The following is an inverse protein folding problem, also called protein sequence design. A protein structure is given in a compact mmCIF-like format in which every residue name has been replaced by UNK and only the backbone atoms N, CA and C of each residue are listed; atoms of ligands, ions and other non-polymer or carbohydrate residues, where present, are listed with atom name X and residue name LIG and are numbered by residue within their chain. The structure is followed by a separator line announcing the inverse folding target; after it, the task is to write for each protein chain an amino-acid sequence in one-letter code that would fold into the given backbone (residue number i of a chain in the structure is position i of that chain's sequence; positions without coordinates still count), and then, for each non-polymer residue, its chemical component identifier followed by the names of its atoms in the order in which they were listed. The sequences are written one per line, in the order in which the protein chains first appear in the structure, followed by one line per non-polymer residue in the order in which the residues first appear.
data_IF_501500162717
#
_entry.id   IF_501500162717
#
_cell.length_a   1.000
_cell.length_b   1.000
_cell.length_c   1.000
_cell.angle_alpha   90.00
_cell.angle_beta   90.00
_cell.angle_gamma   90.00
#
_symmetry.space_group_name_H-M   'P 1'
#
loop_
_entity.id
_entity.type
_entity.pdbx_description
1 polymer ?
#
# COMPACT_ATOMS: atom_id res chain seq x y z
N UNK A 1 47.54 24.08 -21.78
CA UNK A 1 47.17 22.45 -22.16
C UNK A 1 45.92 22.19 -21.00
N UNK A 2 44.95 23.00 -21.14
CA UNK A 2 43.90 22.16 -20.29
C UNK A 2 43.00 20.75 -20.25
N UNK A 3 42.77 19.67 -19.41
CA UNK A 3 41.94 18.61 -19.54
C UNK A 3 41.01 18.70 -18.10
N UNK A 4 40.12 19.27 -17.96
CA UNK A 4 39.12 19.45 -17.36
C UNK A 4 38.18 18.36 -16.97
N UNK A 5 38.02 17.79 -15.61
CA UNK A 5 38.07 16.60 -15.13
C UNK A 5 36.02 17.04 -15.42
N UNK A 6 35.75 16.07 -15.98
CA UNK A 6 33.71 15.95 -16.15
C UNK A 6 33.58 15.06 -15.04
N UNK A 7 32.65 16.12 -14.03
CA UNK A 7 32.30 16.10 -13.04
C UNK A 7 30.51 15.26 -13.74
N UNK A 8 30.37 14.08 -13.49
CA UNK A 8 29.30 13.56 -13.41
C UNK A 8 28.11 14.55 -13.01
N UNK A 9 27.32 14.92 -13.86
CA UNK A 9 25.95 15.28 -13.11
C UNK A 9 25.14 14.17 -12.72
N UNK A 10 24.70 13.82 -11.65
CA UNK A 10 23.26 13.22 -10.98
C UNK A 10 22.65 13.83 -11.03
N UNK A 11 22.08 13.36 -12.22
CA UNK A 11 20.44 13.53 -12.45
C UNK A 11 20.00 13.17 -11.89
N UNK A 12 19.37 13.40 -10.41
CA UNK A 12 18.35 13.70 -9.79
C UNK A 12 16.70 13.76 -10.51
N UNK A 13 16.81 13.44 -11.49
CA UNK A 13 15.09 13.62 -11.83
C UNK A 13 14.59 13.94 -10.35
N UNK A 14 13.68 15.42 -10.56
CA UNK A 14 12.32 15.24 -9.94
C UNK A 14 11.12 15.03 -9.83
N UNK A 15 10.92 13.76 -8.97
CA UNK A 15 9.54 12.87 -9.80
C UNK A 15 8.46 14.12 -9.27
N UNK A 16 8.24 14.60 -10.45
CA UNK A 16 6.47 15.42 -10.50
C UNK A 16 6.01 14.91 -9.33
N UNK A 17 5.72 15.94 -8.69
CA UNK A 17 4.56 15.75 -7.47
C UNK A 17 3.12 16.48 -7.90
N UNK A 18 2.65 16.29 -9.05
CA UNK A 18 1.40 16.92 -9.71
C UNK A 18 0.41 15.96 -9.67
N UNK A 19 -0.28 15.54 -8.91
CA UNK A 19 -1.65 14.60 -9.37
C UNK A 19 -1.67 13.64 -8.48
N UNK A 20 -0.60 13.32 -7.07
CA UNK A 20 -1.59 12.53 -6.23
C UNK A 20 -3.02 13.09 -5.14
N UNK A 21 -3.83 12.31 -5.07
CA UNK A 21 -4.74 12.70 -4.19
C UNK A 21 -4.11 13.30 -3.21
N UNK A 22 -4.83 14.00 -2.13
CA UNK A 22 -4.82 14.47 -0.74
C UNK A 22 -5.02 13.13 0.23
N UNK A 23 -3.84 12.50 1.11
CA UNK A 23 -4.23 11.78 1.96
C UNK A 23 -5.63 12.05 3.09
N UNK A 24 -6.93 11.84 2.96
CA UNK A 24 -7.86 12.09 3.95
C UNK A 24 -8.22 10.66 4.28
N UNK A 25 -9.12 11.08 5.07
CA UNK A 25 -9.36 9.73 6.00
C UNK A 25 -10.21 8.67 5.16
N UNK A 26 -11.01 9.27 4.27
CA UNK A 26 -11.58 8.01 3.25
C UNK A 26 -10.64 7.41 2.53
N UNK A 27 -10.15 8.24 1.97
CA UNK A 27 -8.99 7.21 1.00
C UNK A 27 -7.87 6.04 1.63
N UNK A 28 -7.82 6.51 3.25
CA UNK A 28 -6.89 5.70 3.95
C UNK A 28 -7.84 4.40 4.43
N UNK A 29 -9.17 5.16 4.26
CA UNK A 29 -9.91 3.64 4.85
C UNK A 29 -10.17 2.85 3.84
N UNK A 30 -10.43 3.08 2.37
CA UNK A 30 -10.25 2.56 1.39
C UNK A 30 -9.03 1.66 0.76
N UNK A 31 -7.97 2.57 0.86
CA UNK A 31 -6.57 1.63 0.94
C UNK A 31 -6.94 0.78 2.03
N UNK A 32 -6.81 1.06 3.51
CA UNK A 32 -6.87 0.01 4.20
C UNK A 32 -7.96 -1.38 3.45
N UNK A 33 -8.86 -1.36 2.85
CA UNK A 33 -9.55 -1.93 2.90
C UNK A 33 -9.46 -2.96 1.44
N UNK A 34 -8.46 -2.00 0.43
CA UNK A 34 -8.07 -2.75 -0.59
C UNK A 34 -7.09 -3.71 -0.35
N UNK A 35 -5.95 -3.07 0.89
CA UNK A 35 -4.92 -3.91 1.51
C UNK A 35 -5.50 -5.70 2.21
N UNK A 36 -6.58 -4.90 2.22
CA UNK A 36 -7.01 -6.70 3.33
C UNK A 36 -7.43 -7.26 1.80
N UNK A 37 -8.36 -6.90 1.04
CA UNK A 37 -9.11 -7.83 -0.33
C UNK A 37 -7.82 -8.15 -0.79
N UNK A 38 -5.91 -7.69 -1.10
CA UNK A 38 -5.06 -7.88 -1.82
C UNK A 38 -4.88 -9.10 -1.26
N UNK A 39 -4.68 -8.94 0.23
CA UNK A 39 -3.90 -10.12 1.09
C UNK A 39 -4.49 -11.20 1.01
N UNK A 40 -6.57 -11.42 1.18
CA UNK A 40 -6.96 -12.38 1.03
C UNK A 40 -6.62 -12.96 -0.62
N UNK A 41 -6.94 -12.46 -1.38
CA UNK A 41 -6.96 -13.11 -3.06
C UNK A 41 -5.27 -13.88 -3.16
N UNK A 42 -4.55 -12.91 -2.54
CA UNK A 42 -3.02 -13.56 -2.99
C UNK A 42 -2.73 -14.54 -1.68
N UNK A 43 -3.69 -14.65 -0.86
CA UNK A 43 -3.71 -15.40 0.61
C UNK A 43 -1.94 -15.52 0.94
N UNK A 44 -1.64 -13.67 1.72
CA UNK A 44 -0.11 -13.26 1.57
C UNK A 44 -0.48 -13.34 3.40
N UNK A 45 0.75 -13.65 3.93
CA UNK A 45 0.76 -13.80 5.68
C UNK A 45 0.83 -12.79 6.07
N UNK A 46 -0.17 -12.58 7.37
CA UNK A 46 0.03 -10.69 8.03
C UNK A 46 0.87 -10.05 7.69
N UNK A 47 2.26 -11.03 8.11
CA UNK A 47 4.12 -9.81 8.24
C UNK A 47 4.38 -9.52 6.82
N UNK A 48 3.48 -9.68 5.57
CA UNK A 48 3.96 -9.23 4.19
C UNK A 48 4.12 -7.72 4.28
N UNK A 49 3.03 -6.81 5.02
CA UNK A 49 3.58 -5.39 4.79
C UNK A 49 4.38 -5.15 5.79
N UNK A 50 5.16 -5.45 6.44
CA UNK A 50 6.86 -5.60 6.88
C UNK A 50 7.64 -5.88 6.14
N UNK A 51 7.43 -6.50 5.29
CA UNK A 51 8.09 -7.01 4.65
C UNK A 51 9.17 -5.36 3.76
N UNK A 52 10.64 -5.24 3.61
CA UNK A 52 11.14 -4.08 3.26
C UNK A 52 10.58 -4.18 2.13
N UNK A 53 10.80 -5.30 1.26
CA UNK A 53 10.26 -4.65 -0.44
C UNK A 53 9.09 -4.62 -0.72
N UNK A 54 7.86 -4.73 0.39
CA UNK A 54 6.82 -4.16 0.56
C UNK A 54 6.28 -2.82 0.95
N UNK A 55 7.23 -2.34 1.85
CA UNK A 55 7.83 -1.17 2.47
C UNK A 55 8.37 0.08 1.09
N UNK A 56 9.24 -1.00 0.19
CA UNK A 56 9.90 0.03 -0.63
C UNK A 56 9.15 0.35 -1.94
N UNK A 57 7.91 -0.57 -2.14
CA UNK A 57 6.97 -0.73 -2.96
C UNK A 57 6.19 0.28 -2.95
N UNK A 58 5.69 0.62 -1.75
CA UNK A 58 4.66 1.23 -1.58
C UNK A 58 5.03 2.68 -1.06
N UNK A 59 6.48 3.24 -0.70
CA UNK A 59 7.86 4.51 -0.93
C UNK A 59 7.76 4.96 -2.26
N UNK A 60 7.87 3.92 -3.14
CA UNK A 60 7.74 4.01 -4.52
C UNK A 60 6.56 4.66 -5.39
N UNK A 61 5.59 4.48 -4.96
CA UNK A 61 4.17 4.63 -5.04
C UNK A 61 3.44 5.94 -4.42
N UNK A 62 3.80 5.76 -3.31
CA UNK A 62 3.42 7.56 -2.63
C UNK A 62 4.25 7.25 -1.17
N UNK A 63 4.62 7.68 -0.81
CA UNK A 63 5.75 7.73 0.06
C UNK A 63 4.63 8.33 1.88
N UNK A 64 3.71 8.72 1.71
CA UNK A 64 2.46 8.93 2.49
C UNK A 64 1.77 8.00 2.74
N UNK A 65 2.07 6.94 2.02
CA UNK A 65 1.40 5.49 2.38
C UNK A 65 2.05 4.91 3.02
N UNK A 66 2.97 5.26 3.54
CA UNK A 66 4.05 4.25 4.13
C UNK A 66 3.09 4.66 5.61
N UNK A 67 3.17 6.04 5.73
CA UNK A 67 2.81 6.44 7.32
C UNK A 67 1.67 5.83 7.57
N UNK A 68 0.54 5.53 6.69
CA UNK A 68 -1.06 5.17 6.66
C UNK A 68 -0.67 3.21 7.01
N UNK A 69 0.41 3.00 6.38
CA UNK A 69 0.38 1.26 6.41
C UNK A 69 0.37 0.72 7.95
N UNK A 70 -0.93 -0.04 8.23
CA UNK A 70 -1.60 -1.15 9.22
C UNK A 70 -0.13 -1.62 9.98
N UNK A 71 -0.53 -2.03 11.14
CA UNK A 71 0.57 -2.58 12.21
C UNK A 71 0.15 -4.32 11.31
N UNK A 72 1.14 -5.30 11.99
CA UNK A 72 0.08 -6.71 11.65
C UNK A 72 -0.69 -7.31 12.47
N UNK A 73 -0.80 -6.50 13.91
CA UNK A 73 -1.68 -6.73 14.55
C UNK A 73 -3.19 -5.94 14.11
N UNK A 74 -3.34 -5.01 13.50
CA UNK A 74 -4.13 -4.42 13.22
C UNK A 74 -4.48 -4.67 11.66
N UNK A 75 -3.84 -5.02 11.17
CA UNK A 75 -4.03 -5.56 9.64
C UNK A 75 -4.32 -7.45 9.35
N UNK A 76 -4.14 -7.91 10.34
CA UNK A 76 -4.67 -9.30 11.02
C UNK A 76 -6.57 -8.62 11.59
N UNK A 77 -6.73 -8.06 12.43
CA UNK A 77 -7.94 -7.39 12.90
C UNK A 77 -8.77 -7.07 11.39
N UNK A 78 -8.15 -6.60 10.69
CA UNK A 78 -9.20 -5.56 9.84
C UNK A 78 -9.21 -7.03 8.64
N UNK A 79 -8.35 -8.41 8.61
CA UNK A 79 -8.33 -8.99 8.01
C UNK A 79 -9.66 -10.23 8.41
N UNK A 80 -9.76 -9.98 9.89
CA UNK A 80 -10.93 -11.48 10.04
C UNK A 80 -12.63 -10.38 10.27
N UNK A 81 -12.14 -9.28 10.33
CA UNK A 81 -13.46 -8.36 10.20
C UNK A 81 -13.88 -8.77 8.35
N UNK A 82 -13.06 -8.27 7.62
CA UNK A 82 -12.97 -8.16 6.06
C UNK A 82 -13.87 -9.76 6.03
N UNK A 83 -13.25 -10.93 6.66
CA UNK A 83 -14.08 -12.37 6.59
C UNK A 83 -15.29 -12.52 7.22
N UNK A 84 -15.41 -11.60 8.02
CA UNK A 84 -16.62 -11.91 8.58
C UNK A 84 -17.71 -11.05 8.04
N UNK A 85 -17.58 -10.15 7.27
CA UNK A 85 -18.66 -9.42 6.09
C UNK A 85 -18.66 -10.16 5.10
N UNK A 86 -17.74 -10.29 4.52
CA UNK A 86 -17.81 -11.39 3.50
C UNK A 86 -18.59 -12.95 3.54
N UNK A 87 -18.12 -13.31 4.57
CA UNK A 87 -19.37 -14.77 5.17
C UNK A 87 -21.04 -14.06 5.51
N UNK A 88 -21.18 -13.07 5.95
CA UNK A 88 -22.42 -12.64 6.16
C UNK A 88 -22.74 -12.47 4.75
N UNK A 89 -22.17 -11.36 3.51
CA UNK A 89 -22.45 -11.43 2.44
C UNK A 89 -22.80 -13.03 1.62
N UNK A 90 -22.09 -13.34 1.43
CA UNK A 90 -22.42 -14.90 1.07
C UNK A 90 -23.78 -15.40 1.94
N UNK A 91 -23.87 -15.49 3.09
CA UNK A 91 -24.70 -15.96 3.16
C UNK A 91 -26.41 -15.66 3.26
N UNK A 92 -26.09 -14.06 2.34
CA UNK A 92 -27.34 -13.14 2.61
C UNK A 92 -27.78 -13.55 0.55
N UNK A 93 -26.80 -14.70 0.16
CA UNK A 93 -27.36 -14.98 -1.28
C UNK A 93 -27.77 -16.16 -1.19
N UNK A 94 -28.85 -16.62 -0.75
CA UNK A 94 -29.33 -18.32 -1.02
C UNK A 94 -29.94 -18.03 -2.66
N UNK A 95 -29.44 -18.27 -3.57
CA UNK A 95 -30.45 -18.79 -4.70
C UNK A 95 -31.30 -18.11 -5.15
N UNK A 96 -31.07 -18.07 -7.10
CA UNK A 96 -31.77 -18.10 -7.58
C UNK A 96 -30.85 -18.15 -9.08
#
# INVERSE_FOLDING_TARGET
MEKEAAKTAESASPRQESGRPPITQEFIDEFLQALVAFQVDNKLPDAFIERGSTVRLFECLNPDLVKCLPTRAQLKKLRLEYIKTKADEAAVSPKE
#
